data_IF_836468024545
#
_entry.id   IF_836468024545
#
_cell.length_a   1.000
_cell.length_b   1.000
_cell.length_c   1.000
_cell.angle_alpha   90.00
_cell.angle_beta   90.00
_cell.angle_gamma   90.00
#
_symmetry.space_group_name_H-M   'P 1'
#
loop_
_entity.id
_entity.type
_entity.pdbx_description
1 polymer ?
#
# COMPACT_ATOMS: atom_id res chain seq x y z
N UNK A 1 -24.18 2.75 5.20
CA UNK A 1 -23.45 1.78 4.17
C UNK A 1 -22.65 3.49 3.20
N UNK A 2 -21.13 3.62 3.77
CA UNK A 2 -20.81 4.43 2.68
C UNK A 2 -20.15 3.63 1.68
N UNK A 3 -20.55 3.08 0.22
CA UNK A 3 -19.91 3.24 -0.68
C UNK A 3 -18.56 4.00 -0.72
N UNK A 4 -17.15 2.89 -1.48
CA UNK A 4 -16.06 3.95 -1.36
C UNK A 4 -16.09 5.46 -2.68
N UNK A 5 -15.93 6.22 -2.01
CA UNK A 5 -16.44 7.37 -2.96
C UNK A 5 -15.28 8.01 -3.66
N UNK A 6 -14.99 7.56 -4.72
CA UNK A 6 -13.72 7.74 -5.50
C UNK A 6 -13.96 9.09 -5.53
N UNK A 7 -14.93 9.49 -6.13
CA UNK A 7 -14.72 11.25 -6.58
C UNK A 7 -14.59 12.42 -5.44
N UNK A 8 -15.25 11.99 -4.27
CA UNK A 8 -14.99 12.53 -2.68
C UNK A 8 -13.18 12.24 -2.42
N UNK A 9 -12.81 11.49 -2.18
CA UNK A 9 -11.35 11.45 -1.66
C UNK A 9 -10.61 11.55 -2.86
N UNK A 10 -10.69 11.84 -4.04
CA UNK A 10 -10.33 12.51 -5.44
C UNK A 10 -10.47 13.93 -4.88
N UNK A 11 -10.96 14.39 -4.99
CA UNK A 11 -11.60 15.97 -4.91
C UNK A 11 -10.40 16.37 -3.99
N UNK A 12 -10.69 15.83 -2.71
CA UNK A 12 -10.23 16.10 -1.63
C UNK A 12 -8.92 16.15 -1.71
N UNK A 13 -7.91 14.63 -2.07
CA UNK A 13 -6.57 14.43 -2.35
C UNK A 13 -6.02 15.54 -3.26
N UNK A 14 -6.34 16.20 -4.28
CA UNK A 14 -6.06 17.00 -5.06
C UNK A 14 -6.15 18.01 -4.84
N UNK A 15 -7.12 18.44 -4.03
CA UNK A 15 -7.06 20.10 -3.48
C UNK A 15 -5.91 20.40 -2.14
N UNK A 16 -5.37 18.94 -1.91
CA UNK A 16 -4.45 19.82 -0.95
C UNK A 16 -2.82 19.49 -1.97
N UNK A 17 -2.71 19.45 -2.75
CA UNK A 17 -1.44 19.68 -3.68
C UNK A 17 -1.48 20.81 -4.18
N UNK A 18 -0.03 21.44 -4.94
CA UNK A 18 0.57 22.32 -5.02
C UNK A 18 0.56 22.26 -6.64
N UNK A 19 0.44 23.23 -6.86
CA UNK A 19 0.41 23.16 -9.03
C UNK A 19 0.82 22.39 -9.58
N UNK A 20 2.57 22.25 -8.95
CA UNK A 20 3.42 21.00 -9.74
C UNK A 20 3.44 19.97 -9.20
N UNK A 21 2.79 19.90 -7.92
CA UNK A 21 2.16 18.22 -7.01
C UNK A 21 1.13 17.78 -8.59
N UNK A 22 0.26 18.38 -8.48
CA UNK A 22 -1.02 18.34 -9.45
C UNK A 22 -0.40 17.87 -10.56
N UNK A 23 0.27 18.64 -11.67
CA UNK A 23 0.79 18.88 -12.55
C UNK A 23 1.76 17.08 -13.01
N UNK A 24 2.52 17.19 -11.96
CA UNK A 24 3.35 15.67 -11.92
C UNK A 24 2.17 14.60 -11.85
N UNK A 25 1.03 14.30 -10.73
CA UNK A 25 0.27 13.61 -10.25
C UNK A 25 -1.19 13.38 -12.00
N UNK A 26 -1.13 14.54 -12.72
CA UNK A 26 -1.84 14.08 -13.58
C UNK A 26 -1.13 13.52 -15.31
N UNK A 27 -0.07 14.12 -15.21
CA UNK A 27 1.05 13.11 -15.88
C UNK A 27 1.22 11.63 -15.62
N UNK A 28 1.27 11.44 -14.14
CA UNK A 28 1.70 10.07 -14.20
C UNK A 28 0.30 9.21 -14.47
N UNK A 29 -1.01 9.74 -14.51
CA UNK A 29 -2.45 8.97 -14.50
C UNK A 29 -2.51 9.01 -16.14
N UNK A 30 -1.45 10.10 -17.07
CA UNK A 30 -2.04 9.88 -18.56
C UNK A 30 -0.80 8.92 -19.10
N UNK A 31 -0.01 9.00 -18.49
CA UNK A 31 1.37 7.85 -18.73
C UNK A 31 0.46 6.53 -18.47
N UNK A 32 -0.32 6.13 -17.32
CA UNK A 32 -0.69 4.92 -17.19
C UNK A 32 -1.65 4.64 -18.15
N UNK A 33 -3.15 5.84 -18.16
CA UNK A 33 -3.84 5.44 -19.19
C UNK A 33 -3.02 5.37 -20.93
N UNK A 34 -2.20 5.63 -20.94
CA UNK A 34 -1.75 5.20 -22.60
C UNK A 34 -0.17 4.18 -22.71
N UNK A 35 -0.85 3.01 -21.47
CA UNK A 35 0.23 2.06 -21.40
C UNK A 35 1.52 1.81 -21.19
N UNK A 36 2.16 3.18 -20.07
CA UNK A 36 3.19 3.08 -19.64
C UNK A 36 3.31 2.40 -18.35
N UNK A 37 3.36 1.54 -18.32
CA UNK A 37 3.35 0.86 -16.96
C UNK A 37 4.59 0.78 -15.98
N UNK A 38 5.63 1.84 -15.96
CA UNK A 38 6.51 2.52 -15.39
C UNK A 38 6.88 3.88 -15.22
N UNK A 39 7.08 4.46 -14.32
CA UNK A 39 7.36 5.84 -14.35
C UNK A 39 8.11 5.93 -12.81
N UNK A 40 8.82 7.14 -13.41
CA UNK A 40 10.06 7.40 -12.11
C UNK A 40 9.87 8.85 -11.71
N UNK A 41 9.57 9.42 -10.70
CA UNK A 41 9.38 10.80 -10.18
C UNK A 41 10.53 11.08 -9.80
N UNK A 42 11.44 12.14 -10.00
CA UNK A 42 12.64 12.63 -9.68
C UNK A 42 12.77 13.96 -9.30
N UNK A 43 11.79 14.55 -8.08
CA UNK A 43 12.09 16.04 -7.68
C UNK A 43 12.85 16.27 -6.68
N UNK A 44 13.00 17.45 -6.45
CA UNK A 44 14.04 17.81 -5.18
C UNK A 44 13.99 16.88 -3.34
N UNK A 45 14.60 16.52 -2.72
CA UNK A 45 14.24 16.45 -1.21
C UNK A 45 13.14 17.54 -0.51
N UNK A 46 12.27 16.83 -0.20
CA UNK A 46 11.18 17.92 0.61
C UNK A 46 10.00 18.44 -0.38
N UNK A 47 10.17 18.31 -1.80
CA UNK A 47 9.27 18.52 -2.76
C UNK A 47 7.79 17.76 -2.70
N UNK A 48 7.80 16.96 -1.37
CA UNK A 48 6.60 16.67 -1.23
C UNK A 48 6.09 15.05 -2.45
N UNK A 49 7.37 14.14 -2.55
CA UNK A 49 7.07 12.99 -2.71
C UNK A 49 5.96 12.05 -3.05
N UNK A 50 5.60 12.08 -1.70
CA UNK A 50 4.91 10.98 -0.60
C UNK A 50 3.26 11.76 -0.98
N UNK A 51 3.24 13.30 -0.95
CA UNK A 51 1.99 13.71 -1.49
C UNK A 51 1.40 13.27 -3.02
N UNK A 52 2.27 13.48 -3.84
CA UNK A 52 2.39 12.79 -5.55
C UNK A 52 2.28 11.73 -5.48
N UNK A 53 2.39 10.74 -4.17
CA UNK A 53 2.27 9.06 -4.07
C UNK A 53 0.74 9.32 -4.02
N UNK A 54 0.29 9.82 -2.98
CA UNK A 54 -1.00 9.57 -2.77
C UNK A 54 -1.85 10.01 -3.63
N UNK A 55 -1.59 11.00 -4.64
CA UNK A 55 -2.20 11.61 -5.96
C UNK A 55 -2.18 10.55 -7.14
N UNK A 56 -1.33 10.13 -6.99
CA UNK A 56 -0.97 8.84 -7.99
C UNK A 56 -1.60 7.81 -7.71
N UNK A 57 -1.46 7.17 -6.53
CA UNK A 57 -2.82 5.87 -5.74
C UNK A 57 -4.22 6.37 -6.00
N UNK A 58 -4.36 7.77 -5.74
CA UNK A 58 -6.42 7.77 -5.79
C UNK A 58 -6.78 8.05 -7.62
N UNK A 59 -5.87 8.74 -8.54
CA UNK A 59 -5.78 8.11 -9.88
C UNK A 59 -5.74 6.52 -10.57
N UNK A 60 -4.95 6.48 -10.01
CA UNK A 60 -5.04 4.86 -10.00
C UNK A 60 -5.93 4.11 -10.22
N UNK A 61 -6.48 4.28 -8.75
CA UNK A 61 -7.68 4.00 -8.34
C UNK A 61 -8.80 3.95 -8.73
N UNK A 62 -9.02 5.08 -9.06
CA UNK A 62 -9.82 5.76 -10.10
C UNK A 62 -9.95 4.82 -11.88
N UNK A 63 -8.60 4.59 -12.44
CA UNK A 63 -8.30 3.71 -13.49
C UNK A 63 -8.90 2.33 -13.44
N UNK A 64 -8.84 1.64 -11.90
CA UNK A 64 -8.64 0.31 -12.02
C UNK A 64 -10.55 -0.07 -11.68
N UNK A 65 -11.28 0.92 -11.11
CA UNK A 65 -12.44 0.91 -10.89
C UNK A 65 -13.07 1.05 -12.66
N UNK A 66 -12.87 1.86 -12.80
CA UNK A 66 -13.04 2.29 -14.97
C UNK A 66 -12.65 0.76 -15.48
N UNK A 67 -11.98 -0.11 -15.04
CA UNK A 67 -11.34 -1.19 -15.53
C UNK A 67 -12.06 -2.43 -14.90
N UNK A 68 -13.27 -2.56 -13.95
CA UNK A 68 -14.16 -3.43 -13.01
C UNK A 68 -13.10 -4.10 -12.41
N UNK A 69 -11.31 -3.64 -11.90
CA UNK A 69 -11.20 -4.44 -10.89
C UNK A 69 -11.96 -4.41 -9.12
N UNK A 70 -11.84 -5.47 -8.69
CA UNK A 70 -12.38 -5.67 -7.79
C UNK A 70 -11.79 -5.02 -6.08
N UNK A 71 -10.82 -5.37 -6.52
CA UNK A 71 -9.62 -5.00 -5.15
C UNK A 71 -8.30 -3.96 -5.94
N UNK A 72 -7.85 -2.93 -5.32
CA UNK A 72 -6.98 -2.12 -5.48
C UNK A 72 -5.36 -2.37 -5.02
N UNK A 73 -4.84 -3.33 -5.18
CA UNK A 73 -3.64 -3.30 -4.26
C UNK A 73 -2.36 -2.60 -4.54
N UNK A 74 -1.66 -1.93 -3.57
CA UNK A 74 -0.67 -1.16 -3.70
C UNK A 74 0.20 -1.82 -2.68
N UNK A 75 1.33 -1.88 -2.90
CA UNK A 75 3.32 -2.43 -2.37
C UNK A 75 3.35 -1.13 -2.10
N UNK A 76 4.15 -0.84 -0.86
CA UNK A 76 4.59 0.07 -0.43
C UNK A 76 6.19 0.18 -0.09
N UNK A 77 7.04 -0.04 -0.76
CA UNK A 77 8.82 -0.59 -0.55
C UNK A 77 9.33 0.41 0.24
N UNK A 78 10.14 0.53 1.36
CA UNK A 78 11.25 1.27 2.45
C UNK A 78 12.51 0.23 2.69
N UNK A 79 13.14 0.82 2.71
CA UNK A 79 14.44 0.38 3.42
C UNK A 79 14.07 0.65 5.27
N UNK A 80 13.47 1.12 5.50
CA UNK A 80 13.11 1.54 7.10
C UNK A 80 11.81 1.62 7.71
N UNK A 81 11.52 0.74 8.97
CA UNK A 81 10.04 0.44 9.46
C UNK A 81 9.82 1.93 10.03
N UNK A 82 10.53 2.50 10.68
CA UNK A 82 10.04 3.93 11.33
C UNK A 82 9.83 4.65 10.18
N UNK A 83 9.97 5.15 9.18
CA UNK A 83 10.09 5.81 7.89
C UNK A 83 8.61 5.24 7.27
N UNK A 84 8.82 4.11 7.06
CA UNK A 84 7.05 3.13 6.28
C UNK A 84 5.92 3.77 7.37
N UNK A 85 5.99 2.99 8.62
CA UNK A 85 4.93 4.20 9.42
C UNK A 85 4.38 5.57 9.07
N UNK A 86 5.46 6.11 8.75
CA UNK A 86 4.88 7.70 8.95
C UNK A 86 4.28 7.94 7.60
N UNK A 87 4.85 7.23 6.29
CA UNK A 87 4.72 7.65 5.45
C UNK A 87 3.34 6.88 4.89
N UNK A 88 3.26 5.55 5.16
CA UNK A 88 1.93 4.66 4.94
C UNK A 88 0.73 5.89 5.29
N UNK A 89 0.61 6.07 6.59
CA UNK A 89 -0.33 7.14 6.95
C UNK A 89 -0.54 8.10 6.42
N UNK A 90 0.34 8.61 5.51
CA UNK A 90 -0.20 9.97 4.39
C UNK A 90 -0.51 8.99 3.11
N UNK A 91 0.11 7.89 3.08
CA UNK A 91 -0.67 7.49 1.75
C UNK A 91 -2.04 7.15 1.82
N UNK A 92 -2.46 6.33 3.34
CA UNK A 92 -3.92 6.03 3.28
C UNK A 92 -4.51 7.17 2.98
N UNK A 93 -5.73 6.72 2.11
CA UNK A 93 -6.93 7.80 1.50
C UNK A 93 -7.94 7.39 2.04
N UNK A 94 -7.75 5.61 2.78
CA UNK A 94 -9.47 5.22 3.02
C UNK A 94 -10.32 5.75 4.57
N UNK A 95 -8.90 5.72 5.07
CA UNK A 95 -8.79 5.86 6.93
C UNK A 95 -8.97 4.66 7.37
N UNK A 96 -9.20 3.87 6.64
CA UNK A 96 -9.54 2.31 6.93
C UNK A 96 -9.17 1.69 6.96
N UNK A 97 -7.90 1.41 6.20
CA UNK A 97 -6.20 0.40 6.41
C UNK A 97 -5.60 0.37 7.74
N UNK A 98 -6.15 -0.36 8.20
CA UNK A 98 -6.10 -1.13 9.93
C UNK A 98 -4.74 -1.54 9.34
N UNK A 99 -3.80 -0.65 9.35
CA UNK A 99 -2.29 -1.06 9.21
C UNK A 99 -1.63 -1.40 10.60
N UNK A 100 -2.07 -2.44 11.10
CA UNK A 100 -1.92 -3.51 12.12
C UNK A 100 -0.27 -3.36 12.42
N UNK A 101 0.53 -3.54 13.25
CA UNK A 101 1.62 -3.67 14.36
C UNK A 101 2.47 -3.84 13.05
N UNK A 102 4.12 -2.82 13.28
CA UNK A 102 5.46 -3.19 12.91
C UNK A 102 5.59 -4.65 12.13
N UNK A 103 4.99 -5.94 12.85
CA UNK A 103 5.35 -6.98 12.21
C UNK A 103 4.19 -7.35 10.55
N UNK A 104 3.76 -6.40 10.33
CA UNK A 104 2.85 -6.73 9.32
C UNK A 104 4.01 -6.08 8.09
N UNK A 105 4.78 -5.57 8.17
CA UNK A 105 6.00 -5.20 7.16
C UNK A 105 7.10 -6.41 6.99
N UNK A 106 6.80 -7.24 7.73
CA UNK A 106 8.52 -8.27 7.46
C UNK A 106 7.69 -9.64 6.02
N UNK A 107 8.43 -9.59 5.31
CA UNK A 107 7.73 -10.73 3.97
C UNK A 107 7.22 -12.25 4.65
N UNK A 108 7.81 -12.45 5.84
CA UNK A 108 8.09 -13.81 6.55
C UNK A 108 6.01 -13.80 6.90
N UNK A 109 5.38 -12.46 6.75
CA UNK A 109 4.78 -12.73 7.58
C UNK A 109 3.18 -12.01 6.34
N UNK A 110 3.90 -12.00 5.41
CA UNK A 110 3.02 -11.14 3.83
C UNK A 110 1.65 -11.55 3.83
N UNK A 111 2.18 -12.89 3.21
CA UNK A 111 1.03 -14.06 3.02
C UNK A 111 -0.15 -14.27 4.28
N UNK A 112 0.18 -14.69 5.11
CA UNK A 112 -1.04 -14.26 5.85
C UNK A 112 -1.80 -13.14 5.89
N UNK A 113 -1.09 -11.64 6.20
CA UNK A 113 -1.81 -10.71 6.15
C UNK A 113 -2.69 -10.10 4.69
N UNK A 114 -1.75 -10.64 3.93
CA UNK A 114 -2.77 -10.69 2.78
C UNK A 114 -3.99 -11.67 2.51
N UNK A 115 -4.00 -12.37 3.07
CA UNK A 115 -4.75 -13.18 2.97
C UNK A 115 -6.37 -12.78 4.12
N UNK A 116 -5.63 -12.64 5.32
CA UNK A 116 -6.20 -12.03 6.04
C UNK A 116 -7.45 -10.60 5.82
N UNK A 117 -6.81 -9.55 4.90
CA UNK A 117 -7.14 -8.41 4.31
C UNK A 117 -8.03 -8.73 3.38
N UNK A 118 -7.66 -9.64 2.90
CA UNK A 118 -8.69 -9.95 1.35
C UNK A 118 -9.67 -11.06 2.09
N UNK A 119 -10.39 -11.50 2.78
CA UNK A 119 -11.20 -12.00 3.67
C UNK A 119 -11.88 -10.51 4.84
N UNK A 120 -11.33 -9.54 4.96
CA UNK A 120 -11.73 -8.93 6.01
C UNK A 120 -12.60 -7.59 4.71
N UNK A 121 -14.26 -7.75 5.71
CA UNK A 121 -15.07 -6.78 4.63
C UNK A 121 -15.02 -5.46 4.78
N UNK A 122 -14.52 -5.04 5.87
CA UNK A 122 -14.15 -3.36 5.81
C UNK A 122 -13.32 -3.11 5.05
N UNK A 123 -12.37 -3.84 4.36
CA UNK A 123 -11.46 -3.73 3.43
C UNK A 123 -11.46 -3.97 2.25
N UNK A 124 -12.14 -4.76 2.07
CA UNK A 124 -13.34 -4.67 0.86
C UNK A 124 -14.46 -4.00 0.37
N UNK A 125 -14.62 -3.05 1.03
CA UNK A 125 -15.44 -2.15 0.99
C UNK A 125 -14.55 -0.48 1.25
N UNK A 126 -13.40 -0.69 1.70
CA UNK A 126 -12.49 0.08 1.27
C UNK A 126 -12.06 0.56 -0.17
N UNK A 127 -11.52 -1.05 -1.35
CA UNK A 127 -11.37 -0.89 -2.51
C UNK A 127 -10.01 -0.70 -2.47
N UNK A 128 -8.93 -0.36 -1.99
CA UNK A 128 -7.68 0.47 -1.87
C UNK A 128 -7.39 -0.85 -0.71
N UNK A 129 -6.10 -1.45 -1.07
CA UNK A 129 -5.35 -2.13 -0.54
C UNK A 129 -3.59 -1.96 0.16
N UNK A 130 -3.40 -1.27 1.08
CA UNK A 130 -2.05 -0.87 1.49
C UNK A 130 -1.05 -2.08 1.99
N UNK A 131 -0.24 -2.54 1.37
CA UNK A 131 0.68 -3.35 1.68
C UNK A 131 1.99 -2.81 2.03
N UNK A 132 3.08 -2.78 3.23
CA UNK A 132 3.96 -2.25 3.25
C UNK A 132 5.04 -3.44 2.96
N UNK A 133 5.91 -3.42 2.96
CA UNK A 133 7.04 -3.86 2.77
C UNK A 133 8.51 -3.14 3.03
N UNK A 134 8.95 -4.19 4.19
CA UNK A 134 10.30 -3.56 4.74
C UNK A 134 11.43 -5.00 4.43
N UNK A 135 12.51 -4.67 3.31
CA UNK A 135 12.78 -6.20 2.77
C UNK A 135 14.60 -5.85 3.58
N UNK A 136 14.70 -5.17 3.77
CA UNK A 136 15.53 -5.05 4.84
C UNK A 136 15.89 -5.83 6.84
N UNK A 137 14.50 -5.85 7.33
CA UNK A 137 13.68 -6.34 8.25
C UNK A 137 13.97 -7.70 7.98
N UNK A 138 13.25 -8.42 6.90
CA UNK A 138 13.03 -9.44 6.88
C UNK A 138 14.56 -10.23 6.09
N UNK A 139 15.12 -9.88 5.06
CA UNK A 139 16.44 -10.23 4.98
C UNK A 139 17.91 -10.00 6.35
N UNK A 140 17.98 -8.76 6.88
CA UNK A 140 19.07 -9.48 8.15
C UNK A 140 18.53 -9.81 8.81
N UNK A 141 18.86 -11.06 8.92
CA UNK A 141 19.03 -12.67 10.25
C UNK A 141 19.89 -11.46 11.32
N UNK A 142 19.35 -11.58 12.21
CA UNK A 142 20.13 -11.80 13.52
C UNK A 142 19.88 -12.91 14.37
N UNK A 143 20.86 -13.16 15.34
CA UNK A 143 20.72 -14.69 15.65
C UNK A 143 19.73 -15.40 16.63
N UNK A 144 18.54 -15.45 16.01
CA UNK A 144 17.40 -15.19 17.10
C UNK A 144 16.05 -15.85 16.21
N UNK A 145 15.50 -17.07 16.56
CA UNK A 145 14.80 -17.95 15.96
C UNK A 145 13.14 -17.63 15.47
N UNK A 146 13.80 -15.71 15.18
CA UNK A 146 12.08 -15.02 14.54
C UNK A 146 10.96 -14.36 15.85
N UNK A 147 10.06 -14.08 15.49
CA UNK A 147 8.53 -13.90 16.44
C UNK A 147 7.99 -14.66 16.69
N UNK A 148 7.37 -14.56 17.55
CA UNK A 148 6.40 -15.99 18.66
C UNK A 148 5.29 -15.98 17.27
N UNK A 149 4.52 -14.69 16.50
CA UNK A 149 3.80 -15.15 15.48
C UNK A 149 4.97 -15.73 13.91
N UNK A 150 5.80 -15.35 13.85
CA UNK A 150 6.54 -16.28 12.39
C UNK A 150 6.82 -17.74 13.05
N UNK A 151 7.00 -17.91 14.52
CA UNK A 151 6.62 -19.50 14.45
C UNK A 151 5.78 -20.18 14.41
N UNK A 152 4.28 -19.39 14.97
CA UNK A 152 3.10 -20.05 15.13
C UNK A 152 2.59 -20.42 13.56
N UNK A 153 3.08 -19.30 12.77
CA UNK A 153 2.79 -19.07 11.51
C UNK A 153 3.38 -20.45 10.38
N UNK A 154 4.55 -20.77 10.75
CA UNK A 154 5.58 -22.01 10.49
C UNK A 154 4.60 -23.00 10.91
N UNK A 155 4.55 -23.33 11.89
CA UNK A 155 3.99 -24.42 12.97
C UNK A 155 2.83 -24.94 11.88
N UNK A 156 2.05 -23.84 11.70
CA UNK A 156 0.42 -23.83 11.15
C UNK A 156 0.71 -24.85 9.80
N UNK A 157 1.52 -24.26 9.01
CA UNK A 157 1.79 -24.74 7.84
C UNK A 157 2.39 -26.06 7.89
N UNK A 158 3.41 -26.10 8.35
CA UNK A 158 4.17 -27.80 8.49
C UNK A 158 3.09 -28.98 9.34
N UNK A 159 2.46 -28.49 9.93
CA UNK A 159 1.46 -29.68 10.43
C UNK A 159 0.49 -29.82 9.34
N UNK A 160 0.28 -28.77 8.39
CA UNK A 160 -0.36 -29.22 7.53
C UNK A 160 -0.32 -29.62 6.13
N UNK A 161 1.51 -30.01 5.93
CA UNK A 161 1.41 -30.68 4.64
C UNK A 161 1.72 -32.21 4.79
N UNK A 162 1.45 -32.64 3.94
CA UNK A 162 1.59 -34.41 3.84
C UNK A 162 2.95 -34.77 3.97
N UNK A 163 2.96 -35.92 4.90
CA UNK A 163 4.22 -36.75 5.35
C UNK A 163 4.55 -37.25 3.78
#
# INVERSE_FOLDING_TARGET
MSQFNIDEIEKHTLSGLKDFQRATVERVDYLFRHNQNRVLVADEVGMGKTLIARGAIVKTARLKIEEKDDLFKIIYICSNQNIANQNIRKLDVTGKNAIGSVSDTRLSMQHLKITEQENDPQIKEGYIQLIPLTPETSFRMTSGGGSVQERALMYAILRRMPV
#
